data_IF_581099758982
#
_entry.id   IF_581099758982
#
_cell.length_a   1.000
_cell.length_b   1.000
_cell.length_c   1.000
_cell.angle_alpha   90.00
_cell.angle_beta   90.00
_cell.angle_gamma   90.00
#
_symmetry.space_group_name_H-M   'P 1'
#
loop_
_entity.id
_entity.type
_entity.pdbx_description
1 polymer ?
#
# COMPACT_ATOMS: atom_id res chain seq x y z
N UNK A 1 0.88 9.32 -8.67
CA UNK A 1 1.53 8.59 -7.38
C UNK A 1 1.58 9.03 -6.53
N UNK A 2 1.02 8.63 -5.03
CA UNK A 2 1.14 9.21 -3.80
C UNK A 2 2.54 8.78 -2.76
N UNK A 3 3.06 9.85 -2.75
CA UNK A 3 4.43 9.77 -2.22
C UNK A 3 4.44 9.17 -0.75
N UNK A 4 5.47 8.42 -0.47
CA UNK A 4 5.37 7.94 0.57
C UNK A 4 5.56 8.27 1.94
N UNK A 5 5.07 8.46 2.75
CA UNK A 5 5.04 9.62 4.04
C UNK A 5 6.84 9.48 4.43
N UNK A 6 6.60 10.75 5.04
CA UNK A 6 8.35 11.05 5.08
C UNK A 6 7.99 11.04 7.14
N UNK A 7 9.12 10.73 7.58
CA UNK A 7 9.15 10.49 9.30
C UNK A 7 9.26 11.75 9.40
N UNK A 8 8.38 12.62 10.28
CA UNK A 8 9.19 14.05 11.27
C UNK A 8 10.02 13.45 12.37
N UNK A 9 11.04 14.35 12.68
CA UNK A 9 12.13 14.30 13.92
C UNK A 9 10.99 13.72 15.09
N UNK A 10 9.94 14.99 15.28
CA UNK A 10 8.78 14.22 16.57
C UNK A 10 8.68 13.40 16.95
N UNK A 11 8.65 11.76 16.01
CA UNK A 11 7.99 10.33 16.17
C UNK A 11 9.12 9.83 16.92
N UNK A 12 10.14 10.72 17.41
CA UNK A 12 11.60 9.94 18.41
C UNK A 12 10.80 10.32 19.81
N UNK A 13 10.39 11.56 19.88
CA UNK A 13 9.97 12.16 21.41
C UNK A 13 8.67 11.68 21.76
N UNK A 14 8.00 12.08 20.26
CA UNK A 14 6.02 11.76 20.81
C UNK A 14 5.52 10.40 20.41
N UNK A 15 5.23 9.91 21.12
CA UNK A 15 4.57 8.88 20.86
C UNK A 15 3.15 8.73 20.02
N UNK A 16 2.31 9.76 20.07
CA UNK A 16 1.42 10.49 19.13
C UNK A 16 1.81 10.46 17.77
N UNK A 17 2.56 11.29 17.30
CA UNK A 17 3.32 11.19 16.22
C UNK A 17 3.89 10.02 15.71
N UNK A 18 4.43 8.94 16.38
CA UNK A 18 4.88 7.64 15.75
C UNK A 18 3.26 6.88 15.57
N UNK A 19 2.82 6.66 16.08
CA UNK A 19 1.38 5.66 15.82
C UNK A 19 0.73 6.65 14.96
N UNK A 20 0.60 7.79 14.84
CA UNK A 20 0.31 8.88 13.28
C UNK A 20 0.99 8.67 11.90
N UNK A 21 2.02 8.82 12.49
CA UNK A 21 3.23 7.95 11.21
C UNK A 21 2.86 6.76 10.67
N UNK A 22 2.78 5.51 11.80
CA UNK A 22 2.84 4.47 11.43
C UNK A 22 1.25 4.19 10.87
N UNK A 23 -0.15 4.94 11.41
CA UNK A 23 -1.43 5.15 10.69
C UNK A 23 -1.07 5.24 9.41
N UNK A 24 -0.64 6.34 8.69
CA UNK A 24 -0.31 6.74 7.75
C UNK A 24 0.45 6.12 6.42
N UNK A 25 1.68 5.19 6.99
CA UNK A 25 2.58 4.42 6.32
C UNK A 25 1.65 3.14 5.70
N UNK A 26 0.60 2.31 7.35
CA UNK A 26 -0.15 1.24 6.75
C UNK A 26 -1.06 1.79 5.78
N UNK A 27 -1.78 2.93 5.28
CA UNK A 27 -2.77 3.23 4.57
C UNK A 27 -2.10 3.33 3.44
N UNK A 28 -0.87 4.60 3.03
CA UNK A 28 -0.56 4.15 2.11
C UNK A 28 0.22 3.10 1.01
N UNK A 29 0.92 1.75 2.18
CA UNK A 29 0.83 0.32 1.91
C UNK A 29 -0.57 -0.43 1.71
N UNK A 30 -1.83 0.04 1.89
CA UNK A 30 -3.02 -0.77 1.45
C UNK A 30 -3.51 -0.26 -0.08
N UNK A 31 -3.18 0.94 0.13
CA UNK A 31 -3.49 1.94 -1.22
C UNK A 31 -2.65 1.43 -2.31
N UNK A 32 -1.61 0.95 -2.20
CA UNK A 32 -0.22 0.43 -3.53
C UNK A 32 -0.80 -0.60 -3.47
N UNK A 33 -1.28 -1.32 -2.21
CA UNK A 33 -1.43 -2.70 -2.88
C UNK A 33 -2.68 -3.03 -3.51
N UNK A 34 -3.59 -2.40 -3.54
CA UNK A 34 -5.07 -2.17 -4.14
C UNK A 34 -4.86 -1.80 -5.44
N UNK A 35 -4.13 -1.09 -5.52
CA UNK A 35 -3.40 -0.56 -7.12
C UNK A 35 -3.19 -1.34 -7.53
N UNK A 36 -2.11 -2.25 -7.51
CA UNK A 36 -1.07 -3.32 -7.88
C UNK A 36 -2.18 -4.49 -7.32
N UNK A 37 -2.86 -4.69 -6.67
CA UNK A 37 -4.01 -6.05 -7.18
C UNK A 37 -4.80 -5.82 -8.40
N UNK A 38 -5.45 -4.52 -8.65
CA UNK A 38 -5.70 -4.11 -9.57
C UNK A 38 -5.60 -4.43 -11.44
N UNK A 39 -4.29 -3.62 -11.33
CA UNK A 39 -3.25 -3.60 -12.09
C UNK A 39 -2.57 -5.20 -12.37
N UNK A 40 -2.45 -6.05 -11.46
CA UNK A 40 -1.87 -7.61 -11.88
C UNK A 40 -3.52 -7.93 -12.60
N UNK A 41 -5.06 -7.98 -12.02
CA UNK A 41 -5.86 -8.34 -12.44
C UNK A 41 -6.07 -8.22 -14.00
N UNK A 42 -5.93 -6.99 -14.12
CA UNK A 42 -6.02 -6.55 -15.54
C UNK A 42 -5.18 -7.06 -16.38
N UNK A 43 -3.97 -7.40 -16.39
CA UNK A 43 -3.06 -8.35 -16.87
C UNK A 43 -3.12 -9.46 -16.90
N UNK A 44 -3.49 -10.39 -15.52
CA UNK A 44 -4.26 -11.63 -15.83
C UNK A 44 -5.18 -12.04 -16.91
N UNK A 45 -6.26 -11.12 -17.22
CA UNK A 45 -7.77 -10.79 -17.85
C UNK A 45 -6.76 -10.56 -19.08
N UNK A 46 -6.04 -9.60 -19.66
CA UNK A 46 -5.27 -9.82 -20.82
C UNK A 46 -4.49 -10.68 -21.47
N UNK A 47 -4.28 -12.28 -20.46
CA UNK A 47 -3.33 -13.01 -21.33
C UNK A 47 -2.21 -13.15 -20.82
N UNK A 48 -1.74 -11.98 -20.38
CA UNK A 48 0.21 -11.87 -19.60
C UNK A 48 0.73 -13.35 -18.89
N UNK A 49 1.46 -13.53 -19.58
CA UNK A 49 1.88 -15.12 -19.45
C UNK A 49 2.46 -14.26 -17.56
N UNK A 50 2.79 -15.46 -16.71
CA UNK A 50 3.22 -15.32 -15.53
C UNK A 50 2.63 -14.87 -14.41
N UNK A 51 1.27 -14.27 -14.84
CA UNK A 51 0.38 -13.69 -13.95
C UNK A 51 -0.67 -14.72 -13.02
N UNK A 52 -0.20 -15.34 -12.73
CA UNK A 52 -1.21 -16.73 -12.78
C UNK A 52 -1.66 -16.36 -11.04
N UNK A 53 -1.03 -15.74 -10.38
CA UNK A 53 -1.66 -15.69 -9.10
C UNK A 53 -1.60 -13.71 -8.98
N UNK A 54 -2.61 -13.53 -8.76
CA UNK A 54 -3.04 -11.97 -8.24
C UNK A 54 -3.72 -11.70 -6.77
N UNK A 55 -2.80 -11.26 -5.75
CA UNK A 55 -3.46 -11.09 -4.51
C UNK A 55 -5.20 -10.68 -4.83
N UNK A 56 -5.42 -11.37 -3.55
CA UNK A 56 -6.85 -10.90 -3.61
C UNK A 56 -7.02 -9.33 -2.65
N UNK A 57 -7.50 -8.29 -3.35
CA UNK A 57 -6.97 -6.94 -2.57
C UNK A 57 -7.65 -7.11 -1.74
N UNK A 58 -7.40 -6.55 -0.36
CA UNK A 58 -7.65 -6.58 0.91
C UNK A 58 -9.31 -6.55 0.74
N UNK A 59 -10.15 -7.42 1.48
CA UNK A 59 -11.83 -7.39 1.36
C UNK A 59 -11.47 -6.28 3.06
N UNK A 60 -12.97 -5.21 2.61
CA UNK A 60 -12.88 -4.59 3.91
C UNK A 60 -13.11 -4.84 5.65
#
# INVERSE_FOLDING_TARGET
>A
MEPKPVPTDAIVTDPVAAEHYNAALESWGDRLHSAGARLCRFFQRTGMPGVDFCPEGNEP
#
